data_IF_370529107987
#
_entry.id   IF_370529107987
#
_cell.length_a   1.000
_cell.length_b   1.000
_cell.length_c   1.000
_cell.angle_alpha   90.00
_cell.angle_beta   90.00
_cell.angle_gamma   90.00
#
_symmetry.space_group_name_H-M   'P 1'
#
loop_
_entity.id
_entity.type
_entity.pdbx_description
1 polymer ?
#
# COMPACT_ATOMS: atom_id res chain seq x y z
N UNK A 1 0.40 54.20 -17.16
CA UNK A 1 1.08 52.98 -16.49
C UNK A 1 1.16 52.88 -14.84
N UNK A 2 -0.66 51.89 -14.41
CA UNK A 2 -0.05 52.24 -12.67
C UNK A 2 0.18 51.14 -11.70
N UNK A 3 0.86 51.38 -11.03
CA UNK A 3 1.58 50.55 -10.55
C UNK A 3 1.02 50.49 -9.04
N UNK A 4 0.37 49.09 -8.85
CA UNK A 4 -0.30 48.63 -7.70
C UNK A 4 -0.27 47.78 -6.56
N UNK A 5 0.07 48.04 -5.30
CA UNK A 5 0.62 47.31 -4.47
C UNK A 5 -0.55 46.09 -4.05
N UNK A 6 0.44 44.75 -3.55
CA UNK A 6 -0.34 44.32 -2.36
C UNK A 6 -1.75 44.08 -2.03
N UNK A 7 -2.49 42.62 -3.19
CA UNK A 7 -2.93 41.53 -2.13
C UNK A 7 -3.36 40.91 -3.21
N UNK A 8 -4.09 39.43 -2.56
CA UNK A 8 -4.73 38.55 -3.20
C UNK A 8 -3.71 36.92 -3.69
N UNK A 9 -3.36 36.34 -2.64
CA UNK A 9 -3.38 34.93 -2.88
C UNK A 9 -3.79 34.21 -3.86
N UNK A 10 -2.98 33.64 -4.71
CA UNK A 10 -3.96 32.39 -5.27
C UNK A 10 -3.88 30.51 -4.55
N UNK A 11 -4.32 30.28 -4.14
CA UNK A 11 -4.90 28.65 -3.79
C UNK A 11 -4.16 28.16 -2.72
N UNK A 12 -4.60 28.26 -1.58
CA UNK A 12 -4.02 27.11 -0.38
C UNK A 12 -4.75 25.59 -1.52
N UNK A 13 -3.34 25.03 -1.85
CA UNK A 13 -3.98 23.73 -1.78
C UNK A 13 -2.25 22.68 -1.63
N UNK A 14 -1.98 22.98 -0.33
CA UNK A 14 -1.05 21.95 0.20
C UNK A 14 -2.21 20.81 0.69
N UNK A 15 -2.68 19.89 -0.04
CA UNK A 15 -3.15 18.72 0.82
C UNK A 15 -2.00 18.05 0.74
N UNK A 16 -2.04 18.58 2.15
CA UNK A 16 -1.28 17.20 2.95
C UNK A 16 -2.58 16.53 2.76
N UNK A 17 -2.91 15.81 1.69
CA UNK A 17 -4.06 14.28 1.62
C UNK A 17 -3.04 13.56 2.33
N UNK A 18 -3.20 13.45 3.74
CA UNK A 18 -2.99 12.11 4.72
C UNK A 18 -3.02 11.31 3.65
N UNK A 19 -1.99 9.84 3.39
CA UNK A 19 -2.20 8.85 2.51
C UNK A 19 -2.80 7.97 3.93
N UNK A 20 -3.93 7.62 2.87
CA UNK A 20 -4.67 6.61 3.96
C UNK A 20 -4.38 5.09 3.46
N UNK A 21 -4.41 4.23 4.52
CA UNK A 21 -3.74 2.95 3.93
C UNK A 21 -4.38 1.58 4.50
N UNK A 22 -4.99 0.62 3.81
CA UNK A 22 -5.39 -0.43 4.97
C UNK A 22 -3.97 -1.01 5.78
N UNK A 23 -3.67 -0.75 7.22
CA UNK A 23 -2.94 -1.84 8.06
C UNK A 23 -3.07 -3.06 8.26
N UNK A 24 -2.36 -4.03 8.48
CA UNK A 24 -2.61 -5.08 9.08
C UNK A 24 -1.34 -6.04 9.11
N UNK A 25 -0.73 -6.95 10.83
CA UNK A 25 -0.16 -7.89 10.69
C UNK A 25 -0.16 -9.29 10.40
N UNK A 26 0.29 -10.02 9.62
CA UNK A 26 0.39 -11.54 9.70
C UNK A 26 -1.25 -12.31 9.79
N UNK A 27 -2.14 -11.29 8.47
CA UNK A 27 -3.63 -11.73 8.64
C UNK A 27 -3.87 -13.02 7.69
N UNK A 28 -4.39 -13.99 7.87
CA UNK A 28 -4.86 -15.29 6.62
C UNK A 28 -5.91 -14.39 5.74
N UNK A 29 -6.51 -13.63 5.73
CA UNK A 29 -7.36 -13.03 5.37
C UNK A 29 -7.97 -11.57 4.95
N UNK A 30 -7.96 -11.01 3.76
CA UNK A 30 -7.92 -9.82 3.36
C UNK A 30 -8.93 -9.18 4.18
N UNK A 31 -10.08 -9.85 4.80
CA UNK A 31 -11.01 -8.78 5.05
C UNK A 31 -10.78 -8.49 6.67
N UNK A 32 -9.89 -9.13 7.33
CA UNK A 32 -9.33 -9.22 8.26
C UNK A 32 -7.84 -7.92 8.40
N UNK A 33 -7.49 -7.93 7.30
CA UNK A 33 -6.88 -6.47 7.05
C UNK A 33 -7.07 -5.63 6.19
N UNK A 34 -8.34 -5.45 6.35
CA UNK A 34 -8.63 -3.93 6.00
C UNK A 34 -9.44 -2.57 7.03
N UNK A 35 -8.20 -2.95 7.89
CA UNK A 35 -8.10 -1.56 9.25
C UNK A 35 -7.75 -0.15 8.21
N UNK A 36 -8.52 0.73 8.12
CA UNK A 36 -7.87 1.76 7.53
C UNK A 36 -7.30 2.78 8.72
N UNK A 37 -6.35 3.32 8.54
CA UNK A 37 -5.08 4.07 8.95
C UNK A 37 -4.38 5.03 8.56
N UNK A 38 -4.42 6.44 9.08
CA UNK A 38 -3.91 7.67 8.72
C UNK A 38 -2.18 7.35 8.36
N UNK A 39 -1.38 7.42 7.46
CA UNK A 39 0.09 7.50 7.27
C UNK A 39 0.75 8.44 7.62
N UNK A 40 2.27 8.32 7.90
CA UNK A 40 2.57 9.30 8.59
C UNK A 40 3.28 10.43 7.17
N UNK A 41 3.02 11.70 7.56
CA UNK A 41 3.42 12.85 6.43
C UNK A 41 4.75 12.16 5.40
N UNK A 42 5.85 11.51 6.17
CA UNK A 42 6.91 11.16 5.82
C UNK A 42 6.51 9.75 4.82
N UNK A 43 5.58 8.92 5.10
CA UNK A 43 4.89 8.19 4.05
C UNK A 43 4.33 8.37 2.79
N UNK A 44 4.95 7.93 1.33
CA UNK A 44 4.31 7.93 0.28
C UNK A 44 3.61 6.41 -0.20
N UNK A 45 3.63 5.57 0.25
CA UNK A 45 3.47 4.24 -0.69
C UNK A 45 2.67 3.76 0.73
N UNK A 46 1.63 2.83 0.36
CA UNK A 46 0.70 1.58 0.91
C UNK A 46 1.09 0.57 0.78
N UNK A 47 1.85 -0.26 1.59
CA UNK A 47 2.80 -1.36 0.83
C UNK A 47 2.28 -2.79 1.52
N UNK A 48 2.00 -3.97 0.75
CA UNK A 48 0.95 -4.99 0.58
C UNK A 48 2.37 -5.89 0.72
N UNK A 49 2.46 -6.88 1.48
CA UNK A 49 3.32 -7.53 1.46
C UNK A 49 2.66 -9.50 1.80
N UNK A 50 2.91 -10.03 0.96
CA UNK A 50 1.94 -11.78 0.97
C UNK A 50 3.10 -12.61 1.03
N UNK A 51 3.26 -13.21 2.04
CA UNK A 51 3.76 -14.67 1.96
C UNK A 51 2.72 -15.38 1.45
N UNK A 52 2.66 -16.63 0.32
CA UNK A 52 1.98 -17.53 0.12
C UNK A 52 2.86 -18.78 0.20
N UNK A 53 2.59 -20.31 0.40
CA UNK A 53 3.27 -21.28 0.19
C UNK A 53 1.92 -21.94 -0.69
N UNK A 54 2.84 -22.69 -1.80
CA UNK A 54 2.28 -23.21 -3.02
C UNK A 54 2.83 -23.55 -4.47
N UNK A 55 2.14 -24.14 -5.10
CA UNK A 55 2.65 -24.99 -6.74
C UNK A 55 2.43 -24.35 -7.24
N UNK A 56 3.38 -22.89 -8.03
CA UNK A 56 2.89 -22.71 -9.24
C UNK A 56 2.91 -21.01 -9.51
N UNK A 57 2.88 -20.29 -10.50
CA UNK A 57 3.31 -18.84 -10.56
C UNK A 57 2.09 -17.64 -10.53
N UNK A 58 1.23 -17.66 -10.95
CA UNK A 58 -0.20 -17.14 -10.92
C UNK A 58 -1.28 -16.69 -10.02
N UNK A 59 -1.99 -18.52 -10.03
CA UNK A 59 -3.60 -18.90 -9.68
C UNK A 59 -3.23 -18.64 -8.40
N UNK A 60 -1.68 -18.70 -7.55
CA UNK A 60 -1.62 -19.13 -6.04
C UNK A 60 -2.14 -18.14 -4.69
N UNK A 61 -2.18 -16.84 -5.75
CA UNK A 61 -2.38 -15.77 -4.25
C UNK A 61 -4.26 -16.02 -4.21
N UNK A 62 -4.89 -16.52 -4.85
CA UNK A 62 -6.65 -16.99 -4.72
C UNK A 62 -6.14 -18.09 -3.89
N UNK A 63 -5.91 -19.25 -4.45
CA UNK A 63 -5.88 -20.61 -4.24
C UNK A 63 -4.69 -21.52 -3.15
N UNK A 64 -3.92 -20.57 -2.69
CA UNK A 64 -3.08 -20.98 -1.41
C UNK A 64 -3.69 -21.35 -0.32
N UNK A 65 -3.58 -23.00 0.10
CA UNK A 65 -3.96 -23.40 1.23
C UNK A 65 -2.95 -22.46 2.61
N UNK A 66 -2.18 -21.65 2.31
CA UNK A 66 -1.43 -21.16 3.61
C UNK A 66 -0.89 -19.64 3.03
N UNK A 67 -1.66 -18.62 3.23
CA UNK A 67 -1.38 -17.64 3.07
C UNK A 67 -1.40 -16.25 4.15
N UNK A 68 -0.53 -15.20 4.19
CA UNK A 68 0.04 -14.36 5.20
C UNK A 68 -0.03 -13.09 4.74
N UNK A 69 -0.52 -11.91 5.05
CA UNK A 69 -1.07 -10.84 4.48
C UNK A 69 -0.37 -9.88 5.79
N UNK A 70 0.53 -9.01 5.35
CA UNK A 70 0.88 -7.63 5.94
C UNK A 70 0.16 -6.79 5.17
N UNK A 71 0.11 -5.40 5.68
CA UNK A 71 -0.29 -4.22 5.38
C UNK A 71 0.25 -3.28 5.95
N UNK A 72 0.91 -1.93 5.56
CA UNK A 72 1.38 -0.96 6.28
C UNK A 72 1.72 0.53 5.35
N UNK A 73 1.47 1.40 5.83
CA UNK A 73 2.35 2.88 5.44
C UNK A 73 3.75 2.81 5.46
N UNK A 74 4.30 3.12 4.27
CA UNK A 74 5.79 3.56 4.47
C UNK A 74 6.49 4.26 3.51
N UNK A 75 7.32 5.01 3.37
CA UNK A 75 7.91 6.16 2.60
C UNK A 75 9.06 5.98 1.79
N UNK A 76 9.23 4.40 1.27
CA UNK A 76 9.67 3.57 -0.06
C UNK A 76 8.89 2.67 0.10
N UNK A 77 8.58 2.05 -0.97
CA UNK A 77 8.52 0.64 -2.09
C UNK A 77 9.36 -0.43 -1.99
N UNK A 78 9.51 -1.45 -1.01
CA UNK A 78 10.89 -2.33 -1.16
C UNK A 78 9.79 -3.35 -1.54
N UNK A 79 10.33 -3.11 -3.06
CA UNK A 79 10.67 -4.42 -4.56
C UNK A 79 11.27 -5.16 -4.03
N UNK A 80 10.59 -6.36 -2.94
CA UNK A 80 11.57 -7.76 -2.28
C UNK A 80 10.41 -9.01 -2.70
N UNK A 81 10.34 -9.32 -4.18
CA UNK A 81 9.51 -10.28 -4.72
C UNK A 81 10.80 -11.55 -4.39
N UNK A 82 10.57 -12.61 -3.70
CA UNK A 82 12.11 -13.69 -3.66
C UNK A 82 10.37 -14.87 -3.66
N UNK A 83 11.62 -16.46 -3.88
CA UNK A 83 10.99 -17.59 -4.01
C UNK A 83 11.61 -18.52 -3.68
N UNK A 84 11.59 -18.79 -2.66
CA UNK A 84 12.22 -19.97 -1.72
C UNK A 84 11.46 -21.86 -1.90
N UNK A 85 12.14 -22.46 -3.07
CA UNK A 85 11.15 -23.30 -3.11
C UNK A 85 9.47 -23.34 -3.52
N UNK A 86 8.62 -23.02 -2.53
CA UNK A 86 7.40 -23.14 -2.41
C UNK A 86 6.78 -21.81 -2.05
N UNK A 87 7.42 -21.36 -1.25
CA UNK A 87 7.41 -20.19 -0.61
C UNK A 87 7.78 -19.18 -1.65
N UNK A 88 6.63 -18.27 -1.84
CA UNK A 88 6.43 -17.15 -2.56
C UNK A 88 6.47 -15.86 -1.26
N UNK A 89 7.11 -14.92 -1.81
CA UNK A 89 6.87 -13.67 -0.96
C UNK A 89 7.19 -12.75 -1.83
N UNK A 90 5.59 -12.00 -2.06
CA UNK A 90 5.48 -10.97 -2.97
C UNK A 90 5.13 -9.45 -1.97
N UNK A 91 5.74 -8.46 -2.76
CA UNK A 91 5.31 -6.69 -2.41
C UNK A 91 5.13 -6.03 -3.12
N UNK A 92 3.87 -5.37 -3.03
CA UNK A 92 3.21 -4.26 -4.04
C UNK A 92 3.12 -2.97 -3.18
N UNK A 93 3.21 -2.20 -4.02
CA UNK A 93 3.17 -0.83 -3.04
C UNK A 93 2.08 0.01 -4.36
N UNK A 94 1.77 1.08 -3.85
CA UNK A 94 0.16 2.36 -4.35
C UNK A 94 0.43 3.49 -3.90
N UNK A 95 0.29 4.12 -3.85
CA UNK A 95 0.07 5.77 -3.31
C UNK A 95 -1.01 6.11 -3.57
N UNK A 96 -2.41 5.86 -3.27
CA UNK A 96 -3.54 6.66 -3.42
C UNK A 96 -4.18 5.93 -2.54
N UNK A 97 -5.58 6.85 -1.84
CA UNK A 97 -6.35 7.05 -0.74
C UNK A 97 -6.42 5.25 -0.89
N UNK A 98 -6.47 4.70 0.11
CA UNK A 98 -7.23 2.70 0.94
C UNK A 98 -6.57 2.23 -1.08
N UNK A 99 -5.70 2.32 -1.17
CA UNK A 99 -5.30 1.47 -2.50
C UNK A 99 -5.25 0.42 -2.48
N UNK A 100 -4.19 0.00 -1.15
CA UNK A 100 -3.94 -1.10 -1.04
C UNK A 100 -5.25 -2.19 -0.54
N UNK A 101 -6.38 -2.08 -1.12
CA UNK A 101 -7.61 -2.98 -0.68
C UNK A 101 -7.41 -4.44 -0.86
N UNK A 102 -6.71 -4.52 -2.32
CA UNK A 102 -6.72 -6.50 -2.22
C UNK A 102 -5.25 -6.72 -2.27
N UNK A 103 -5.49 -7.42 -1.55
CA UNK A 103 -4.39 -8.76 -1.47
C UNK A 103 -2.92 -8.97 -2.13
N UNK A 104 -3.99 -9.23 -3.24
CA UNK A 104 -3.19 -9.56 -4.82
C UNK A 104 -3.68 -8.04 -5.55
N UNK A 105 -2.78 -7.92 -6.04
CA UNK A 105 -3.41 -6.89 -7.77
C UNK A 105 -3.37 -8.36 -8.67
N UNK A 106 -4.13 -7.70 -10.02
CA UNK A 106 -4.51 -8.58 -11.03
C UNK A 106 -3.29 -8.07 -12.21
#
# INVERSE_FOLDING_TARGET
VAFCLHLLYPVSSLAVNGLYCYTCDWEQSNWKCLKAEECSDKDEYCVTNVASVGIGMWWLCVLSFWKRITKKCSKTCPHHNFKLGLVTYTSYCCQSFLCNFSACPG
#
